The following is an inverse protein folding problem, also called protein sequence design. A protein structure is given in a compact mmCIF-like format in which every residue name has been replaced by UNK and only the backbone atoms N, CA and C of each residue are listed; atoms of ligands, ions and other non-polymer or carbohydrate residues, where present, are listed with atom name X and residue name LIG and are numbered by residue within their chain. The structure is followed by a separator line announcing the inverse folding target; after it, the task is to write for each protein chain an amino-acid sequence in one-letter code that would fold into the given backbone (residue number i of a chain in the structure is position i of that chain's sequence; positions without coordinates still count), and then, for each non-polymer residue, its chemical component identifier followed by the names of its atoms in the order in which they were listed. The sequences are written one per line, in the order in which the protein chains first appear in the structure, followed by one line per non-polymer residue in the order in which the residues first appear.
data_IF_238859737237
#
_entry.id   IF_238859737237
#
_cell.length_a   1.000
_cell.length_b   1.000
_cell.length_c   1.000
_cell.angle_alpha   90.00
_cell.angle_beta   90.00
_cell.angle_gamma   90.00
#
_symmetry.space_group_name_H-M   'P 1'
#
loop_
_entity.id
_entity.type
_entity.pdbx_description
1 polymer ?
#
# COMPACT_ATOMS: atom_id res chain seq x y z
N UNK A 1 13.58 -21.30 23.59
CA UNK A 1 12.73 -19.91 24.23
C UNK A 1 11.24 -19.81 24.02
N UNK A 2 10.68 -19.62 25.18
CA UNK A 2 9.58 -19.61 25.51
C UNK A 2 8.94 -18.26 25.42
N UNK A 3 8.01 -18.18 24.55
CA UNK A 3 7.37 -16.51 24.07
C UNK A 3 6.78 -15.90 24.73
N UNK A 4 7.23 -16.29 26.46
CA UNK A 4 6.03 -15.80 27.96
C UNK A 4 6.03 -14.45 27.78
N UNK A 5 7.49 -13.20 27.32
CA UNK A 5 7.35 -12.23 27.54
C UNK A 5 6.97 -11.61 26.57
N UNK A 6 6.12 -11.70 25.55
CA UNK A 6 5.25 -11.26 24.65
C UNK A 6 4.11 -11.23 25.56
N UNK A 7 3.29 -12.16 25.61
CA UNK A 7 2.35 -12.05 26.93
C UNK A 7 2.51 -10.98 27.90
N UNK A 8 3.62 -10.77 28.66
CA UNK A 8 4.04 -9.75 29.24
C UNK A 8 3.51 -8.22 29.21
N UNK A 9 4.34 -8.31 28.03
CA UNK A 9 4.34 -7.11 27.04
C UNK A 9 2.93 -6.60 26.81
N UNK A 10 2.37 -7.49 26.11
CA UNK A 10 0.70 -7.25 25.91
C UNK A 10 -0.03 -6.99 27.24
N UNK A 11 0.17 -7.88 27.82
CA UNK A 11 -0.26 -7.41 29.53
C UNK A 11 -0.33 -5.94 29.63
N UNK A 12 0.88 -6.03 30.01
CA UNK A 12 1.56 -3.97 30.43
C UNK A 12 0.93 -3.32 29.42
N UNK A 13 0.65 -3.48 27.72
CA UNK A 13 0.06 -2.75 27.41
C UNK A 13 -0.72 -2.19 27.80
N UNK A 14 -2.26 -3.04 27.76
CA UNK A 14 -3.67 -3.40 27.33
C UNK A 14 -3.76 -3.13 28.87
N UNK A 15 -3.08 -2.37 30.14
CA UNK A 15 -3.41 -1.91 31.43
C UNK A 15 -3.12 -0.65 31.43
N UNK A 16 -2.03 -0.39 30.48
CA UNK A 16 -1.72 1.17 30.53
C UNK A 16 -2.47 1.34 29.67
N UNK A 17 -3.04 1.04 28.32
CA UNK A 17 -4.24 1.63 27.15
C UNK A 17 -5.24 2.10 28.28
N UNK A 18 -5.95 0.73 29.03
CA UNK A 18 -7.04 1.09 29.63
C UNK A 18 -7.00 2.10 31.07
N UNK A 19 -5.77 2.30 31.30
CA UNK A 19 -5.62 2.77 32.87
C UNK A 19 -5.77 4.34 31.75
N UNK A 20 -5.24 4.81 30.57
CA UNK A 20 -5.25 6.16 30.12
C UNK A 20 -7.07 6.34 29.47
N UNK A 21 -7.40 5.11 28.62
CA UNK A 21 -8.70 5.41 28.37
C UNK A 21 -9.78 4.09 28.84
N UNK A 22 -10.36 4.13 30.25
CA UNK A 22 -11.36 3.05 30.52
C UNK A 22 -12.37 2.14 29.40
N UNK A 23 -12.63 3.08 28.83
CA UNK A 23 -13.84 2.71 27.58
C UNK A 23 -13.23 2.17 25.93
N UNK A 24 -11.61 1.98 26.10
CA UNK A 24 -10.77 2.23 24.84
C UNK A 24 -10.90 0.77 24.00
N UNK A 25 -11.29 -0.26 25.00
CA UNK A 25 -11.26 -1.49 24.55
C UNK A 25 -12.62 -2.32 23.89
N UNK A 26 -13.72 -1.06 25.16
CA UNK A 26 -15.13 -1.84 25.12
C UNK A 26 -15.77 -0.98 23.82
N UNK A 27 -15.54 0.49 23.06
CA UNK A 27 -15.51 1.06 22.06
C UNK A 27 -15.27 0.28 21.15
N UNK A 28 -13.76 -0.04 20.72
CA UNK A 28 -12.88 -0.85 19.69
C UNK A 28 -13.72 -2.43 19.49
N UNK A 29 -14.48 -2.68 20.25
CA UNK A 29 -15.21 -4.00 20.40
C UNK A 29 -16.22 -3.74 19.99
N UNK A 30 -17.02 -2.87 19.80
CA UNK A 30 -18.25 -2.42 18.93
C UNK A 30 -18.92 -2.28 17.91
N UNK A 31 -17.62 -2.02 16.85
CA UNK A 31 -17.88 -1.35 15.57
C UNK A 31 -16.68 -0.62 15.19
N UNK A 32 -16.45 -1.24 13.81
CA UNK A 32 -15.08 -1.19 12.72
C UNK A 32 -16.22 -0.89 11.83
N UNK A 33 -15.81 0.87 11.69
CA UNK A 33 -16.00 2.03 10.56
C UNK A 33 -15.21 2.46 9.81
N UNK A 34 -13.99 1.96 9.53
CA UNK A 34 -12.82 2.63 8.80
C UNK A 34 -13.23 3.31 7.35
N UNK A 35 -12.53 4.44 7.51
CA UNK A 35 -13.10 5.14 5.86
C UNK A 35 -11.99 4.48 5.17
N UNK A 36 -10.77 3.88 4.95
CA UNK A 36 -9.82 3.95 4.61
C UNK A 36 -9.08 2.56 4.75
N UNK A 37 -9.19 2.08 3.23
CA UNK A 37 -8.07 0.52 3.36
C UNK A 37 -7.41 0.98 2.74
N UNK A 38 -6.24 0.35 3.49
CA UNK A 38 -4.45 0.43 3.08
C UNK A 38 -4.15 -0.83 2.29
N UNK A 39 -3.13 -1.36 1.48
CA UNK A 39 -2.18 -2.04 0.80
C UNK A 39 -1.08 -0.78 1.13
N UNK A 40 -0.28 -2.25 2.14
CA UNK A 40 1.06 -2.05 1.73
C UNK A 40 1.75 -3.41 2.02
N UNK A 41 3.21 -2.69 2.39
CA UNK A 41 4.15 -3.80 1.95
C UNK A 41 4.67 -4.42 3.45
N UNK A 42 4.81 -5.37 3.17
CA UNK A 42 5.31 -6.27 4.59
C UNK A 42 6.26 -6.25 5.28
N UNK A 43 7.41 -5.10 4.31
CA UNK A 43 8.59 -4.87 4.45
C UNK A 43 8.83 -3.63 5.51
N UNK A 44 7.54 -2.92 5.15
CA UNK A 44 7.36 -1.55 5.58
C UNK A 44 8.15 -1.11 6.89
N UNK A 45 7.94 -2.05 8.21
CA UNK A 45 8.89 -2.30 9.84
C UNK A 45 7.67 -1.25 11.01
N UNK A 46 6.62 -0.18 9.90
CA UNK A 46 5.79 0.83 10.57
C UNK A 46 4.63 0.42 10.33
N UNK A 47 3.71 0.09 11.67
CA UNK A 47 1.96 -0.16 11.27
C UNK A 47 1.33 1.21 11.10
N UNK A 48 0.45 0.75 9.69
CA UNK A 48 0.05 2.28 9.12
C UNK A 48 -0.53 3.34 9.77
N UNK A 49 -1.43 2.30 10.98
CA UNK A 49 -2.37 3.53 11.94
C UNK A 49 -1.01 4.33 12.49
N UNK A 50 0.26 4.01 12.65
CA UNK A 50 1.47 5.10 13.13
C UNK A 50 1.63 5.97 12.32
N UNK A 51 2.08 5.52 10.63
CA UNK A 51 2.46 6.59 9.86
C UNK A 51 1.22 7.73 9.78
N UNK A 52 0.20 7.79 9.45
CA UNK A 52 -1.03 8.34 9.42
C UNK A 52 -1.89 9.28 10.78
N UNK A 53 -1.11 8.59 11.65
CA UNK A 53 -2.01 9.02 13.27
C UNK A 53 -3.08 8.70 13.89
N UNK A 54 -3.74 7.58 12.71
CA UNK A 54 -4.56 7.00 12.97
C UNK A 54 -5.04 6.04 14.34
N UNK A 55 -6.49 5.92 14.76
CA UNK A 55 -6.57 5.32 15.79
C UNK A 55 -6.50 3.23 15.74
N UNK A 56 -6.69 2.64 16.49
CA UNK A 56 -6.82 0.92 15.92
C UNK A 56 -8.36 1.05 15.35
N UNK A 57 -8.92 0.61 14.19
CA UNK A 57 -10.46 0.59 14.16
C UNK A 57 -10.44 1.14 13.00
N UNK A 58 -9.71 2.82 12.55
CA UNK A 58 -10.09 3.91 11.94
C UNK A 58 -9.49 3.24 10.74
N UNK A 59 -8.59 2.12 10.50
CA UNK A 59 -8.00 1.70 9.08
C UNK A 59 -7.89 0.15 8.93
N UNK A 60 -8.91 -0.38 7.75
CA UNK A 60 -8.68 -1.75 7.28
C UNK A 60 -7.22 -1.71 6.96
N UNK A 61 -6.44 -2.86 6.99
CA UNK A 61 -5.11 -3.05 6.71
C UNK A 61 -5.10 -4.40 6.04
N UNK A 62 -4.51 -4.48 4.57
CA UNK A 62 -3.86 -5.62 3.92
C UNK A 62 -2.31 -4.76 3.99
N UNK A 63 -1.56 -6.58 3.77
CA UNK A 63 -0.23 -6.08 3.66
C UNK A 63 0.69 -7.50 3.10
N UNK A 64 0.72 -6.74 1.73
CA UNK A 64 2.02 -8.07 0.99
C UNK A 64 3.50 -7.66 0.66
N UNK A 65 4.40 -8.56 0.49
CA UNK A 65 5.00 -8.41 -0.44
C UNK A 65 5.23 -7.48 -1.26
N UNK A 66 5.76 -6.60 -1.28
CA UNK A 66 5.75 -5.11 -2.45
C UNK A 66 4.71 -4.15 -3.10
N UNK A 67 3.62 -4.32 -1.72
CA UNK A 67 2.39 -3.75 -1.62
C UNK A 67 1.39 -4.14 -3.04
N UNK A 68 1.46 -4.69 -3.76
CA UNK A 68 0.72 -5.65 -4.71
C UNK A 68 -0.78 -5.83 -4.90
N UNK A 69 -1.18 -5.37 -5.88
CA UNK A 69 -2.66 -5.79 -6.33
C UNK A 69 -3.18 -6.64 -7.38
N UNK A 70 -2.89 -7.51 -7.28
CA UNK A 70 -2.74 -8.58 -8.31
C UNK A 70 -4.43 -9.08 -8.73
N UNK A 71 -4.60 -8.95 -10.00
CA UNK A 71 -5.78 -9.38 -10.39
C UNK A 71 -6.29 -10.81 -9.74
N UNK A 72 -5.25 -11.79 -9.69
CA UNK A 72 -5.89 -13.33 -9.49
C UNK A 72 -5.52 -13.43 -8.06
N UNK A 73 -5.37 -12.23 -6.88
CA UNK A 73 -5.04 -12.52 -5.63
C UNK A 73 -5.87 -12.67 -4.89
N UNK A 74 -6.74 -13.74 -4.77
CA UNK A 74 -8.12 -13.99 -4.13
C UNK A 74 -7.77 -13.77 -2.68
N UNK A 75 -6.81 -12.67 -2.27
CA UNK A 75 -6.59 -12.73 -0.47
C UNK A 75 -6.47 -10.74 -0.42
N UNK A 76 -6.15 -10.58 -1.55
CA UNK A 76 -5.92 -9.42 -1.48
C UNK A 76 -7.32 -8.85 -2.19
N UNK A 77 -7.87 -9.44 -2.98
CA UNK A 77 -9.04 -8.91 -3.65
C UNK A 77 -10.30 -8.97 -2.60
N UNK A 78 -10.51 -10.28 -1.74
CA UNK A 78 -11.36 -10.19 -0.69
C UNK A 78 -11.42 -9.21 0.23
N UNK A 79 -10.42 -8.97 0.52
CA UNK A 79 -9.98 -7.52 1.50
C UNK A 79 -10.41 -6.34 0.82
N UNK A 80 -10.36 -6.36 -0.17
CA UNK A 80 -10.96 -5.11 -1.29
C UNK A 80 -12.36 -5.24 -1.03
N UNK A 81 -12.97 -5.92 -1.40
CA UNK A 81 -14.38 -5.97 -1.80
C UNK A 81 -14.78 -5.79 -0.03
N UNK A 82 -14.56 -6.57 0.95
CA UNK A 82 -15.07 -6.98 1.97
C UNK A 82 -15.11 -5.61 2.02
N UNK A 83 -13.81 -4.85 2.79
CA UNK A 83 -13.76 -2.82 2.95
C UNK A 83 -14.68 -2.19 1.95
N UNK A 84 -15.01 -1.85 0.86
CA UNK A 84 -15.69 -1.13 -0.34
C UNK A 84 -17.12 -1.59 -0.45
N UNK A 85 -17.56 -3.29 0.24
CA UNK A 85 -18.76 -3.42 0.03
C UNK A 85 -19.70 -3.38 1.06
N UNK A 86 -18.57 -3.85 2.20
CA UNK A 86 -19.76 -4.30 3.45
C UNK A 86 -18.95 -2.98 4.39
N UNK A 87 -17.45 -2.67 4.69
CA UNK A 87 -17.46 -1.51 5.50
C UNK A 87 -17.25 -0.28 4.86
N UNK A 88 -18.01 -0.02 3.36
CA UNK A 88 -18.38 1.18 3.01
C UNK A 88 -17.17 2.38 3.00
N UNK A 89 -15.65 1.55 3.00
CA UNK A 89 -14.71 2.25 2.83
C UNK A 89 -15.16 3.49 1.79
N UNK A 90 -14.07 4.58 1.89
CA UNK A 90 -13.96 5.88 0.91
C UNK A 90 -12.78 6.15 0.27
N UNK A 91 -11.76 4.78 0.54
CA UNK A 91 -10.42 5.75 0.61
C UNK A 91 -9.57 4.30 -0.19
N UNK A 92 -9.04 3.73 -0.46
CA UNK A 92 -7.78 2.84 -0.94
C UNK A 92 -6.75 3.52 -1.31
N UNK A 93 -5.47 3.34 -0.58
CA UNK A 93 -4.56 3.84 -0.05
C UNK A 93 -3.40 2.73 -0.19
N UNK A 94 -2.84 2.69 -1.45
CA UNK A 94 -1.49 1.50 -2.24
C UNK A 94 -0.42 2.02 -1.73
N UNK A 95 0.14 2.11 -0.57
CA UNK A 95 1.11 2.84 -0.23
C UNK A 95 2.73 1.58 -0.07
N UNK A 96 3.51 2.38 -0.85
CA UNK A 96 4.85 1.53 -0.72
C UNK A 96 5.91 2.44 0.08
N UNK A 97 7.01 2.26 0.07
CA UNK A 97 8.05 2.60 0.76
C UNK A 97 9.40 2.34 0.06
N UNK A 98 10.47 3.64 -0.15
CA UNK A 98 11.43 3.08 -0.34
C UNK A 98 12.74 2.06 0.09
N UNK A 99 13.46 1.35 -0.54
CA UNK A 99 13.93 0.39 0.25
C UNK A 99 13.98 -0.62 0.63
N UNK A 100 12.63 -0.77 -0.33
CA UNK A 100 11.85 -2.00 0.17
C UNK A 100 12.86 -3.20 -0.76
N UNK A 101 12.91 -4.49 0.49
CA UNK A 101 13.79 -5.35 0.05
C UNK A 101 12.95 -6.43 -1.13
N UNK A 102 11.89 -6.49 -1.29
CA UNK A 102 10.92 -7.69 -2.63
C UNK A 102 11.09 -6.50 -4.00
N UNK A 103 11.35 -5.12 -3.79
CA UNK A 103 11.58 -4.48 -5.16
C UNK A 103 12.86 -4.19 -5.28
N UNK A 104 13.96 -4.49 -4.57
CA UNK A 104 15.57 -4.43 -4.20
C UNK A 104 15.77 -6.12 -5.64
N UNK A 105 14.97 -6.91 -5.21
CA UNK A 105 15.39 -8.60 -5.61
C UNK A 105 14.71 -8.61 -6.41
N UNK A 106 13.42 -8.02 -6.56
CA UNK A 106 12.65 -8.32 -8.18
C UNK A 106 14.07 -7.18 -9.33
N UNK A 107 14.68 -5.90 -8.75
CA UNK A 107 15.19 -5.67 -9.68
C UNK A 107 16.75 -5.94 -10.55
N UNK A 108 17.48 -6.58 -9.36
CA UNK A 108 18.61 -7.31 -9.31
C UNK A 108 18.05 -8.72 -9.98
N UNK A 109 17.05 -9.38 -9.87
CA UNK A 109 16.85 -10.73 -10.14
C UNK A 109 17.26 -12.15 -9.41
N UNK A 110 17.39 -11.74 -8.14
CA UNK A 110 17.40 -12.49 -7.35
C UNK A 110 16.58 -13.56 -6.98
N UNK A 111 17.18 -14.81 -6.66
CA UNK A 111 16.77 -16.01 -6.27
C UNK A 111 16.52 -16.10 -5.31
N UNK A 112 15.42 -16.28 -4.74
CA UNK A 112 14.38 -16.50 -3.20
C UNK A 112 13.94 -17.24 -3.23
N UNK A 113 13.59 -18.19 -4.01
CA UNK A 113 12.55 -19.17 -4.00
C UNK A 113 11.10 -18.80 -4.58
N UNK A 114 10.31 -19.53 -3.84
CA UNK A 114 8.37 -18.84 -4.16
C UNK A 114 8.62 -17.80 -4.09
N UNK A 115 9.23 -17.15 -3.59
CA UNK A 115 9.35 -15.08 -3.32
C UNK A 115 9.32 -14.57 -4.66
N UNK A 116 10.11 -15.61 -6.05
CA UNK A 116 10.11 -15.27 -7.59
C UNK A 116 8.70 -15.32 -8.31
N UNK A 117 7.85 -16.15 -7.91
CA UNK A 117 7.04 -16.19 -8.44
C UNK A 117 5.85 -14.53 -8.15
N UNK A 118 5.81 -14.64 -6.94
CA UNK A 118 5.17 -12.96 -6.86
C UNK A 118 5.89 -11.63 -7.42
N UNK A 119 7.28 -11.72 -6.80
CA UNK A 119 8.07 -10.75 -7.35
C UNK A 119 7.86 -10.48 -9.19
N UNK A 120 7.84 -11.55 -9.41
CA UNK A 120 7.47 -11.73 -10.89
C UNK A 120 6.30 -10.23 -11.72
N UNK A 121 5.39 -9.92 -10.56
CA UNK A 121 4.93 -8.97 -10.73
C UNK A 121 5.61 -7.49 -10.71
N UNK A 122 6.81 -7.24 -9.57
CA UNK A 122 7.33 -6.24 -9.80
C UNK A 122 8.64 -6.18 -10.96
N UNK A 123 8.59 -7.62 -11.48
CA UNK A 123 9.64 -7.45 -12.83
C UNK A 123 8.86 -7.01 -13.87
N UNK A 124 7.82 -7.29 -14.28
CA UNK A 124 6.66 -6.89 -15.01
C UNK A 124 6.78 -5.18 -15.35
N UNK A 125 6.88 -4.59 -13.75
CA UNK A 125 6.56 -3.38 -13.77
C UNK A 125 7.83 -2.69 -14.08
N UNK A 126 8.86 -3.06 -13.91
CA UNK A 126 10.46 -3.16 -14.48
C UNK A 126 10.41 -3.10 -16.01
N UNK A 127 9.42 -3.91 -16.59
CA UNK A 127 9.97 -3.81 -18.20
C UNK A 127 9.16 -3.59 -18.79
N UNK A 128 7.77 -2.80 -18.37
CA UNK A 128 6.92 -1.97 -18.98
C UNK A 128 7.94 -0.81 -18.84
N UNK A 129 8.40 -0.35 -17.84
CA UNK A 129 8.89 1.03 -17.35
C UNK A 129 10.74 0.81 -17.94
N UNK A 130 11.03 0.02 -18.06
CA UNK A 130 12.71 -0.43 -18.80
C UNK A 130 13.34 1.23 -18.89
N UNK A 131 12.87 1.80 -20.00
CA UNK A 131 13.51 3.12 -20.33
C UNK A 131 13.43 4.05 -19.48
N UNK A 132 12.83 4.16 -18.57
CA UNK A 132 12.64 5.42 -16.86
C UNK A 132 13.82 4.96 -16.09
N UNK A 133 14.12 3.57 -15.84
CA UNK A 133 15.20 3.07 -14.95
C UNK A 133 16.41 2.89 -15.73
N UNK A 134 16.40 3.16 -16.93
CA UNK A 134 17.81 3.18 -17.51
C UNK A 134 18.33 4.50 -17.74
N UNK A 135 17.73 5.29 -17.22
CA UNK A 135 18.43 6.60 -16.88
C UNK A 135 18.81 7.21 -15.30
N UNK A 136 18.78 6.07 -14.85
CA UNK A 136 19.23 6.38 -13.20
C UNK A 136 20.70 6.24 -13.02
N UNK A 137 21.43 7.33 -12.03
CA UNK A 137 22.80 7.09 -11.65
C UNK A 137 23.21 5.83 -10.99
N UNK A 138 22.24 5.13 -10.20
CA UNK A 138 22.89 4.14 -8.87
C UNK A 138 21.88 3.31 -9.16
N UNK A 139 21.68 2.38 -8.58
CA UNK A 139 21.16 1.16 -8.65
C UNK A 139 20.03 1.80 -7.19
N UNK A 140 20.52 2.47 -5.92
CA UNK A 140 19.54 3.43 -5.11
C UNK A 140 18.30 3.71 -5.94
N UNK A 141 18.92 4.60 -6.94
CA UNK A 141 17.70 5.88 -7.34
C UNK A 141 16.99 4.68 -8.53
N UNK A 142 17.68 3.61 -9.61
CA UNK A 142 16.78 2.79 -9.83
C UNK A 142 15.74 2.25 -9.22
N UNK A 143 16.06 1.52 -7.62
CA UNK A 143 15.19 0.83 -6.96
C UNK A 143 13.99 1.81 -6.44
N UNK A 144 14.52 3.20 -6.31
CA UNK A 144 13.74 4.05 -5.60
C UNK A 144 12.56 4.72 -6.40
N UNK A 145 12.85 4.61 -7.75
CA UNK A 145 12.08 4.84 -8.51
C UNK A 145 11.17 3.66 -8.86
N UNK A 146 11.32 2.31 -8.84
CA UNK A 146 10.67 1.45 -9.53
C UNK A 146 9.78 1.31 -8.09
N UNK A 147 9.78 1.55 -6.99
CA UNK A 147 8.94 1.73 -5.83
C UNK A 147 8.08 2.22 -6.56
N UNK A 148 8.34 3.33 -6.53
CA UNK A 148 7.21 4.65 -7.13
C UNK A 148 6.55 4.28 -8.39
N UNK A 149 6.93 3.26 -8.99
CA UNK A 149 6.47 3.34 -10.25
C UNK A 149 5.99 1.72 -9.89
N UNK A 150 5.88 1.02 -9.07
CA UNK A 150 4.82 0.09 -8.78
C UNK A 150 4.00 0.42 -7.86
N UNK A 151 4.04 1.30 -7.27
CA UNK A 151 2.85 2.01 -6.53
C UNK A 151 1.85 2.10 -7.55
N UNK A 152 2.25 3.41 -8.77
CA UNK A 152 1.32 3.31 -9.82
C UNK A 152 0.64 2.57 -10.21
N UNK A 153 1.53 1.62 -10.60
CA UNK A 153 0.97 0.38 -11.30
C UNK A 153 0.31 -0.16 -10.85
N UNK A 154 0.19 -0.56 -9.14
CA UNK A 154 -0.70 -1.40 -8.23
C UNK A 154 -2.17 -0.27 -8.01
N UNK A 155 -2.19 0.86 -8.17
CA UNK A 155 -3.35 1.85 -8.03
C UNK A 155 -4.00 2.01 -9.57
N UNK A 156 -3.51 1.77 -10.70
CA UNK A 156 -3.88 1.29 -11.96
C UNK A 156 -4.46 -0.27 -11.99
N UNK A 157 -4.01 -0.74 -11.34
CA UNK A 157 -4.62 -2.38 -10.91
C UNK A 157 -5.98 -2.32 -10.28
N UNK A 158 -5.64 -1.64 -9.24
CA UNK A 158 -6.64 -1.32 -8.30
C UNK A 158 -8.51 -0.93 -8.85
N UNK A 159 -7.98 0.15 -9.47
CA UNK A 159 -9.01 0.73 -10.36
C UNK A 159 -9.71 -0.15 -11.89
N UNK A 160 -8.89 -0.98 -11.90
CA UNK A 160 -9.38 -2.37 -12.83
C UNK A 160 -10.04 -3.30 -12.28
N UNK A 161 -9.99 -3.06 -11.52
CA UNK A 161 -10.97 -4.40 -10.11
C UNK A 161 -12.19 -4.10 -10.71
N UNK A 162 -13.18 -5.54 -10.49
CA UNK A 162 -14.34 -5.54 -10.79
C UNK A 162 -14.91 -4.80 -9.49
N UNK A 163 -14.20 -4.58 -8.43
CA UNK A 163 -14.74 -4.00 -7.01
C UNK A 163 -14.82 -2.63 -6.92
N UNK A 164 -13.71 -2.21 -7.74
CA UNK A 164 -13.65 -0.44 -7.75
C UNK A 164 -14.45 0.34 -9.11
N UNK A 165 -14.54 -0.63 -9.62
CA UNK A 165 -15.31 -0.24 -10.97
C UNK A 165 -16.96 -0.24 -11.07
N UNK A 166 -17.47 -1.67 -10.19
CA UNK A 166 -18.43 -1.67 -9.98
C UNK A 166 -19.34 -0.84 -8.59
N UNK A 167 -18.14 -0.41 -7.52
CA UNK A 167 -18.58 0.85 -7.05
C UNK A 167 -18.76 2.43 -7.68
N UNK A 168 -18.02 2.01 -8.25
CA UNK A 168 -17.90 3.69 -8.94
C UNK A 168 -19.78 3.66 -10.13
N UNK A 169 -19.87 2.39 -10.70
CA UNK A 169 -20.88 2.66 -11.37
C UNK A 169 -21.96 2.46 -10.54
N UNK A 170 -22.22 2.20 -9.27
CA UNK A 170 -23.68 2.04 -8.26
C UNK A 170 -23.58 3.66 -7.43
N UNK A 171 -22.60 4.55 -8.23
CA UNK A 171 -22.51 6.10 -7.69
C UNK A 171 -21.96 5.83 -6.40
N UNK A 172 -21.35 4.68 -5.65
CA UNK A 172 -20.64 5.33 -4.47
C UNK A 172 -19.29 5.92 -4.79
N UNK A 173 -18.76 7.06 -3.67
CA UNK A 173 -17.87 7.60 -3.34
C UNK A 173 -16.88 6.48 -3.33
N UNK A 174 -15.98 6.35 -3.70
CA UNK A 174 -14.43 6.17 -3.66
C UNK A 174 -13.29 6.16 -3.98
N UNK A 175 -12.48 7.13 -3.84
CA UNK A 175 -10.56 7.21 -3.90
C UNK A 175 -9.76 6.10 -4.05
N UNK A 176 -9.07 5.78 -5.10
CA UNK A 176 -7.81 5.03 -5.10
C UNK A 176 -6.67 6.10 -4.87
N UNK A 177 -5.66 5.82 -4.02
CA UNK A 177 -4.56 7.11 -3.71
C UNK A 177 -3.12 6.10 -3.90
N UNK A 178 -2.49 6.34 -4.45
CA UNK A 178 -1.00 6.26 -4.15
C UNK A 178 -0.44 6.58 -3.20
N UNK A 179 0.72 6.27 -2.42
CA UNK A 179 1.56 6.85 -1.73
C UNK A 179 2.72 6.15 -1.67
N UNK A 180 3.92 7.11 -1.31
CA UNK A 180 5.16 6.05 -0.85
C UNK A 180 5.82 6.93 0.47
N UNK A 181 6.10 6.13 0.90
CA UNK A 181 7.20 7.02 2.08
C UNK A 181 8.78 6.54 2.87
N UNK A 182 9.48 6.88 2.99
CA UNK A 182 11.18 6.69 3.83
C UNK A 182 10.91 6.45 4.77
N UNK A 183 11.49 5.12 5.48
CA UNK A 183 11.91 4.79 7.07
C UNK A 183 13.63 5.66 7.11
N UNK A 184 13.73 6.85 6.37
CA UNK A 184 14.52 7.88 6.74
C UNK A 184 13.67 8.79 7.27
N UNK A 185 13.01 9.35 7.37
CA UNK A 185 12.06 10.29 7.84
C UNK A 185 10.94 10.50 8.24
N UNK A 186 10.48 9.37 7.50
CA UNK A 186 9.12 8.72 8.11
C UNK A 186 7.92 9.77 7.35
N UNK A 187 8.35 10.13 6.24
CA UNK A 187 7.71 11.25 5.76
C UNK A 187 6.75 10.52 4.47
N UNK A 188 5.44 10.41 4.69
CA UNK A 188 4.40 10.20 3.04
C UNK A 188 4.44 11.35 1.94
N UNK A 189 4.80 11.21 0.93
CA UNK A 189 4.68 11.53 -0.28
C UNK A 189 3.73 11.17 -1.41
N UNK A 190 3.07 12.19 -1.74
CA UNK A 190 1.89 11.59 -2.72
C UNK A 190 2.11 11.63 -3.95
N UNK A 191 2.28 10.68 -4.87
CA UNK A 191 2.25 10.25 -6.20
C UNK A 191 1.31 10.77 -7.29
N UNK A 192 0.22 11.52 -6.46
CA UNK A 192 -0.41 12.37 -7.69
C UNK A 192 -1.16 11.43 -8.63
N UNK A 193 -1.56 10.34 -7.76
CA UNK A 193 -2.30 9.12 -8.68
C UNK A 193 -3.60 9.34 -8.20
N UNK A 194 -4.46 10.14 -7.36
CA UNK A 194 -5.75 10.36 -6.63
C UNK A 194 -6.79 9.75 -8.07
N UNK A 195 -7.75 9.04 -7.67
CA UNK A 195 -8.72 8.38 -8.83
C UNK A 195 -9.57 8.54 -8.49
N UNK A 196 -10.81 8.85 -8.47
CA UNK A 196 -12.28 9.04 -7.96
C UNK A 196 -12.92 8.27 -9.23
N UNK A 197 -12.71 7.92 -10.41
CA UNK A 197 -13.75 7.16 -11.29
C UNK A 197 -12.46 6.72 -12.77
N UNK A 198 -13.52 5.53 -13.07
CA UNK A 198 -12.85 4.88 -13.72
C UNK A 198 -12.70 5.33 -15.10
N UNK A 199 -13.21 6.34 -15.90
CA UNK A 199 -13.45 7.24 -17.20
C UNK A 199 -11.72 8.03 -16.68
N UNK A 200 -11.58 8.79 -15.67
CA UNK A 200 -10.25 8.97 -15.21
C UNK A 200 -8.83 8.69 -15.07
N UNK A 201 -8.79 7.02 -14.72
CA UNK A 201 -7.57 6.84 -13.95
C UNK A 201 -6.44 6.26 -15.22
N UNK A 202 -6.45 6.45 -16.80
CA UNK A 202 -5.56 6.38 -18.02
C UNK A 202 -5.26 7.83 -17.77
N UNK A 203 -5.95 8.99 -17.78
CA UNK A 203 -5.00 10.06 -17.59
C UNK A 203 -4.12 10.05 -16.32
N UNK A 204 -5.00 10.09 -15.45
CA UNK A 204 -4.39 10.38 -14.00
C UNK A 204 -3.11 9.38 -14.18
N UNK A 205 -3.11 8.00 -14.27
CA UNK A 205 -1.73 6.77 -14.57
C UNK A 205 -1.03 8.27 -15.32
N UNK A 206 -1.08 8.40 -16.67
CA UNK A 206 -0.35 8.48 -17.92
C UNK A 206 0.61 10.10 -17.01
N UNK A 207 0.09 10.69 -16.38
CA UNK A 207 0.42 12.10 -15.40
C UNK A 207 1.42 11.45 -14.69
N UNK A 208 0.93 10.71 -13.69
CA UNK A 208 2.05 10.14 -12.87
C UNK A 208 3.05 10.19 -13.26
N UNK A 209 3.07 9.07 -14.07
CA UNK A 209 3.79 8.21 -14.79
C UNK A 209 5.14 9.53 -15.48
N UNK A 210 4.68 10.35 -16.30
CA UNK A 210 5.24 11.49 -16.92
C UNK A 210 6.20 12.37 -15.94
N UNK A 211 5.29 12.54 -14.69
CA UNK A 211 5.82 13.42 -13.39
C UNK A 211 7.42 12.86 -12.90
N UNK A 212 7.66 11.60 -13.55
CA UNK A 212 8.53 10.81 -12.17
C UNK A 212 10.16 11.21 -13.70
N UNK A 213 9.28 11.45 -14.40
CA UNK A 213 10.33 11.88 -15.61
C UNK A 213 11.35 12.82 -15.94
N UNK A 214 10.56 13.55 -15.10
CA UNK A 214 11.12 15.04 -14.87
C UNK A 214 11.33 15.47 -13.47
N UNK A 215 11.98 14.62 -12.71
CA UNK A 215 12.93 14.89 -11.64
C UNK A 215 14.49 14.33 -11.49
N UNK A 216 14.34 14.29 -12.50
CA UNK A 216 15.85 13.69 -12.83
C UNK A 216 16.90 14.69 -13.20
N UNK A 217 15.97 16.38 -13.30
CA UNK A 217 17.37 17.37 -13.64
C UNK A 217 16.77 18.39 -12.65
N UNK A 218 17.03 18.51 -11.39
CA UNK A 218 16.94 19.36 -10.36
C UNK A 218 17.86 19.06 -8.99
#
# INVERSE_FOLDING_TARGET
MTLRHLFENNRSWAEHIQHQDPNFFAELSRQQSPQYLWIGCSDSRVPANQIVGLLPGELFVHRNLANLVVHTDLNCLSVMQFAVEILKVRHIIVCGHYGCSGVQAALRCDRLGLSDNWLRHVQDVQQIHQKRLEGTESEREASDRLCELNVIEQVSNACQTTIARDAWERGQALEVHGWIYTLQDGLLRDLKTTVSGFREAPNVYRAAVSALSLVAGG
#
